data_IF_586942555632
#
_entry.id   IF_586942555632
#
_cell.length_a   1.000
_cell.length_b   1.000
_cell.length_c   1.000
_cell.angle_alpha   90.00
_cell.angle_beta   90.00
_cell.angle_gamma   90.00
#
_symmetry.space_group_name_H-M   'P 1'
#
loop_
_entity.id
_entity.type
_entity.pdbx_description
1 polymer ?
#
# COMPACT_ATOMS: atom_id res chain seq x y z
N UNK A 1 29.67 -31.83 22.11
CA UNK A 1 28.68 -31.57 21.35
C UNK A 1 26.80 -31.72 22.64
N UNK A 2 26.58 -30.56 22.09
CA UNK A 2 25.24 -30.60 22.76
C UNK A 2 24.21 -29.51 21.47
N UNK A 3 23.58 -30.63 20.38
CA UNK A 3 22.88 -30.15 19.88
C UNK A 3 21.55 -29.54 20.64
N UNK A 4 21.03 -28.59 20.74
CA UNK A 4 20.02 -27.35 21.58
C UNK A 4 18.74 -28.35 20.68
N UNK A 5 17.83 -29.14 21.67
CA UNK A 5 16.66 -29.62 21.20
C UNK A 5 16.07 -28.32 20.38
N UNK A 6 15.45 -28.72 18.94
CA UNK A 6 15.01 -28.20 18.15
C UNK A 6 13.20 -27.99 18.65
N UNK A 7 13.05 -26.95 19.54
CA UNK A 7 12.08 -26.42 20.12
C UNK A 7 11.07 -25.58 18.64
N UNK A 8 10.33 -26.21 18.46
CA UNK A 8 9.59 -25.92 16.85
C UNK A 8 8.79 -24.71 17.54
N UNK A 9 9.56 -23.44 16.71
CA UNK A 9 8.69 -22.59 17.09
C UNK A 9 7.83 -22.22 15.97
N UNK A 10 6.20 -22.61 16.31
CA UNK A 10 5.54 -22.25 14.90
C UNK A 10 5.32 -20.74 14.66
N UNK A 11 5.56 -20.76 13.43
CA UNK A 11 5.64 -19.71 12.64
C UNK A 11 3.87 -19.18 12.55
N UNK A 12 3.98 -17.43 12.67
CA UNK A 12 2.65 -16.63 12.25
C UNK A 12 1.77 -17.21 10.90
N UNK A 13 0.85 -17.53 10.41
CA UNK A 13 0.05 -17.67 9.65
C UNK A 13 -0.74 -16.38 8.94
N UNK A 14 -0.92 -16.17 8.00
CA UNK A 14 -2.29 -15.28 7.79
C UNK A 14 -3.31 -16.24 7.57
N UNK A 15 -4.63 -15.72 7.61
CA UNK A 15 -5.62 -16.78 7.43
C UNK A 15 -6.83 -17.18 6.40
N UNK A 16 -6.46 -18.12 6.05
CA UNK A 16 -6.33 -18.64 3.99
C UNK A 16 -5.18 -18.45 3.40
N UNK A 17 -3.77 -18.71 3.95
CA UNK A 17 -2.56 -18.66 4.01
C UNK A 17 -2.45 -17.80 2.57
N UNK A 18 -0.77 -17.82 2.32
CA UNK A 18 -0.02 -16.45 1.52
C UNK A 18 -1.20 -15.96 -0.13
N UNK A 19 -2.17 -16.78 -0.35
CA UNK A 19 -2.60 -16.08 -1.65
C UNK A 19 -3.82 -15.59 -1.23
N UNK A 20 -4.83 -15.57 -0.04
CA UNK A 20 -5.64 -14.91 0.42
C UNK A 20 -4.86 -13.73 1.41
N UNK A 21 -3.56 -13.34 1.48
CA UNK A 21 -2.82 -12.78 1.95
C UNK A 21 -2.24 -11.39 0.82
N UNK A 22 -1.79 -12.05 -0.60
CA UNK A 22 -1.88 -11.52 -1.29
C UNK A 22 -3.09 -10.66 -1.91
N UNK A 23 -3.96 -11.14 -2.24
CA UNK A 23 -5.51 -10.63 -2.02
C UNK A 23 -5.61 -9.67 -1.26
N UNK A 24 -5.78 -9.74 0.13
CA UNK A 24 -6.02 -8.69 1.01
C UNK A 24 -5.10 -7.83 0.71
N UNK A 25 -4.33 -7.66 0.60
CA UNK A 25 -2.81 -6.27 0.23
C UNK A 25 -3.42 -5.63 -1.22
N UNK A 26 -3.88 -6.54 -2.61
CA UNK A 26 -4.18 -6.13 -3.59
C UNK A 26 -5.35 -5.26 -3.56
N UNK A 27 -6.39 -6.07 -2.62
CA UNK A 27 -8.03 -4.85 -2.37
C UNK A 27 -8.05 -4.19 -1.48
N UNK A 28 -7.11 -4.07 -0.68
CA UNK A 28 -6.50 -2.66 0.43
C UNK A 28 -5.83 -1.70 -0.08
N UNK A 29 -4.86 -1.82 -0.92
CA UNK A 29 -4.03 -1.21 -1.46
C UNK A 29 -4.39 -0.25 -2.19
N UNK A 30 -4.25 1.47 -2.33
CA UNK A 30 -4.42 2.76 -3.10
C UNK A 30 -3.88 3.08 -3.47
N UNK A 31 -3.56 3.37 -4.93
CA UNK A 31 -2.74 4.20 -5.74
C UNK A 31 -3.03 5.51 -5.25
N UNK A 32 -1.75 6.44 -5.09
CA UNK A 32 -2.62 7.51 -4.42
C UNK A 32 -2.95 8.35 -5.78
N UNK A 33 -3.23 9.34 -5.41
CA UNK A 33 -4.32 10.44 -6.45
C UNK A 33 -3.61 11.53 -7.10
N UNK A 34 -3.11 11.79 -6.20
CA UNK A 34 -1.55 12.74 -6.35
C UNK A 34 -0.63 12.52 -7.68
N UNK A 35 -0.03 10.87 -7.39
CA UNK A 35 0.76 10.35 -8.07
C UNK A 35 -0.18 9.76 -9.51
N UNK A 36 -1.25 9.89 -9.94
CA UNK A 36 -1.82 9.17 -11.03
C UNK A 36 -1.38 9.70 -12.32
N UNK A 37 -0.38 11.07 -11.99
CA UNK A 37 -0.14 11.91 -13.83
C UNK A 37 1.56 10.87 -13.75
N UNK A 38 2.17 10.84 -12.38
CA UNK A 38 3.42 10.52 -12.48
C UNK A 38 2.99 8.36 -12.97
N UNK A 39 2.58 8.04 -13.16
CA UNK A 39 1.82 6.35 -13.60
C UNK A 39 3.15 5.47 -13.27
N UNK A 40 4.09 6.16 -11.78
CA UNK A 40 5.06 5.48 -11.10
C UNK A 40 4.66 3.74 -10.95
N UNK A 41 5.12 3.24 -11.55
CA UNK A 41 5.04 1.46 -10.85
C UNK A 41 6.20 0.99 -10.12
N UNK A 42 5.71 -0.02 -9.07
CA UNK A 42 6.70 -0.45 -8.55
C UNK A 42 6.31 -1.54 -7.19
N UNK A 43 7.63 -1.78 -6.32
CA UNK A 43 7.12 -2.26 -4.89
C UNK A 43 7.67 -1.37 -3.88
N UNK A 44 7.06 -1.26 -2.89
CA UNK A 44 7.23 -0.77 -1.19
C UNK A 44 7.71 -1.71 -0.86
N UNK A 45 8.96 -1.99 -0.18
CA UNK A 45 8.93 -3.30 1.31
C UNK A 45 9.04 -2.95 2.52
N UNK A 46 8.25 -3.25 3.07
CA UNK A 46 8.07 -2.88 4.72
C UNK A 46 8.54 -4.25 5.63
N UNK A 47 9.22 -3.98 6.08
CA UNK A 47 9.93 -4.98 7.19
C UNK A 47 8.84 -4.46 8.68
N UNK A 48 7.99 -5.80 9.41
CA UNK A 48 6.97 -5.55 10.21
C UNK A 48 7.67 -6.54 11.36
N UNK A 49 7.36 -5.91 12.40
CA UNK A 49 6.89 -7.25 13.57
C UNK A 49 5.95 -6.97 14.17
N UNK A 50 5.49 -8.74 14.51
CA UNK A 50 4.16 -9.38 14.46
C UNK A 50 4.52 -9.94 16.19
N UNK A 51 3.48 -9.58 16.76
CA UNK A 51 3.43 -9.70 18.22
C UNK A 51 2.39 -11.71 18.51
N UNK A 52 2.90 -11.54 19.50
CA UNK A 52 1.98 -12.87 19.98
C UNK A 52 0.07 -13.21 19.41
N UNK A 53 -0.32 -11.41 19.42
CA UNK A 53 -1.37 -11.67 19.21
C UNK A 53 -1.67 -11.91 17.62
N UNK A 54 -0.83 -12.00 17.17
CA UNK A 54 -0.89 -11.63 15.84
C UNK A 54 -0.61 -10.34 15.10
N UNK A 55 -0.99 -9.44 15.67
CA UNK A 55 -0.95 -8.01 15.64
C UNK A 55 0.50 -7.36 14.48
N UNK A 56 0.16 -6.16 13.78
CA UNK A 56 1.83 -5.49 13.47
C UNK A 56 2.07 -4.77 14.46
N UNK A 57 2.81 -4.72 15.29
CA UNK A 57 3.14 -3.69 15.94
C UNK A 57 4.32 -2.63 15.89
N UNK A 58 5.26 -2.55 14.83
CA UNK A 58 5.91 -2.24 14.24
C UNK A 58 6.00 -2.12 12.64
N UNK A 59 5.89 -1.19 11.61
CA UNK A 59 6.48 -0.98 10.54
C UNK A 59 7.31 -0.42 10.31
N UNK A 60 8.50 -0.36 8.89
CA UNK A 60 9.19 0.32 8.44
C UNK A 60 9.10 0.11 7.15
N UNK A 61 9.12 1.20 6.30
CA UNK A 61 9.97 0.93 5.05
C UNK A 61 11.39 0.79 4.62
N UNK A 62 11.54 -0.36 4.18
CA UNK A 62 13.37 -0.58 3.81
C UNK A 62 13.48 -0.23 2.60
N UNK A 63 12.46 -0.22 1.62
CA UNK A 63 12.60 0.16 0.02
C UNK A 63 11.64 0.84 -0.17
N UNK A 64 10.97 1.79 -0.40
CA UNK A 64 10.43 3.36 -0.79
C UNK A 64 10.25 3.64 -2.52
N UNK A 65 9.18 3.91 -2.48
CA UNK A 65 8.97 4.76 -4.09
C UNK A 65 9.03 6.25 -3.89
N UNK A 66 8.68 6.21 -2.79
CA UNK A 66 8.26 8.09 -2.13
C UNK A 66 7.25 8.09 -1.26
N UNK A 67 7.51 8.63 -0.39
CA UNK A 67 6.60 9.37 0.62
C UNK A 67 4.98 8.67 0.54
N UNK A 68 3.64 9.45 -0.07
CA UNK A 68 3.12 8.91 -0.40
C UNK A 68 2.49 7.24 -0.24
N UNK A 69 3.68 6.60 -0.97
CA UNK A 69 3.69 4.80 -2.02
C UNK A 69 4.04 4.74 -0.15
N UNK A 70 4.95 5.19 0.19
CA UNK A 70 5.56 4.60 1.69
C UNK A 70 4.49 4.26 2.67
N UNK A 71 3.78 5.43 3.07
CA UNK A 71 2.79 6.07 4.28
C UNK A 71 1.40 5.02 3.67
N UNK A 72 1.27 4.59 2.37
CA UNK A 72 0.33 4.16 2.46
C UNK A 72 0.44 2.47 2.08
N UNK A 73 1.50 2.15 1.85
CA UNK A 73 1.98 0.96 2.44
C UNK A 73 1.94 0.22 4.10
N UNK A 74 2.94 1.18 4.22
CA UNK A 74 2.59 1.31 5.87
C UNK A 74 1.07 1.01 6.21
N UNK A 75 0.02 1.87 5.97
CA UNK A 75 -1.39 1.41 5.97
C UNK A 75 -1.39 -0.04 6.39
N UNK A 76 -1.41 -0.14 5.03
CA UNK A 76 -2.34 -1.63 4.10
C UNK A 76 -1.40 -2.37 5.31
N UNK A 77 -0.21 -2.60 5.62
CA UNK A 77 0.22 -3.36 6.30
C UNK A 77 0.48 -3.74 7.95
N UNK A 78 -0.37 -2.39 8.29
CA UNK A 78 -0.77 -2.10 9.71
C UNK A 78 -2.21 -2.50 9.85
N UNK A 79 -2.63 -3.62 9.02
CA UNK A 79 -4.00 -3.55 9.10
C UNK A 79 -4.31 -5.45 8.95
N UNK A 80 -2.69 -6.19 8.50
CA UNK A 80 -2.86 -7.25 8.86
C UNK A 80 -2.91 -8.06 10.42
N UNK A 81 -3.84 -9.04 10.28
CA UNK A 81 -3.74 -9.99 11.31
C UNK A 81 -3.68 -11.03 10.49
N UNK A 82 -2.34 -11.75 11.49
CA UNK A 82 -1.90 -13.23 11.91
C UNK A 82 -2.60 -14.15 12.78
N UNK A 83 -2.97 -15.06 12.44
CA UNK A 83 -2.90 -16.27 13.46
C UNK A 83 -1.53 -16.72 13.68
N UNK A 84 -1.70 -15.96 15.08
CA UNK A 84 -0.08 -16.86 15.90
C UNK A 84 -0.34 -18.24 16.54
N UNK A 85 -0.23 -19.45 16.27
CA UNK A 85 -0.24 -20.74 17.34
C UNK A 85 0.25 -19.92 18.52
N UNK A 86 -0.20 -20.63 19.24
CA UNK A 86 0.45 -20.91 20.93
C UNK A 86 1.94 -21.29 21.35
N UNK A 87 2.76 -20.14 21.24
CA UNK A 87 3.98 -20.77 21.62
C UNK A 87 3.99 -21.01 23.53
N UNK A 88 4.52 -21.47 23.75
CA UNK A 88 5.16 -21.33 25.37
C UNK A 88 5.24 -20.15 25.95
N UNK A 89 5.55 -19.86 27.08
CA UNK A 89 6.04 -18.91 27.64
C UNK A 89 6.92 -18.09 27.28
N UNK A 90 7.45 -17.44 26.26
CA UNK A 90 8.50 -17.00 25.74
C UNK A 90 7.83 -15.53 24.87
N UNK A 91 8.36 -14.54 25.25
CA UNK A 91 7.98 -13.30 24.77
C UNK A 91 8.78 -13.53 23.52
N UNK A 92 7.58 -14.51 21.96
CA UNK A 92 8.26 -13.59 20.25
C UNK A 92 7.87 -12.70 20.07
N UNK A 93 8.53 -12.00 19.10
CA UNK A 93 8.30 -11.06 18.55
C UNK A 93 8.25 -11.64 16.68
N UNK A 94 7.83 -11.64 15.65
CA UNK A 94 8.04 -12.14 14.36
C UNK A 94 8.86 -10.95 13.32
N UNK A 95 9.94 -11.15 13.50
CA UNK A 95 10.42 -10.18 12.17
C UNK A 95 10.27 -10.45 10.35
N UNK A 96 8.61 -9.68 9.73
CA UNK A 96 8.14 -10.03 8.41
C UNK A 96 8.53 -9.01 7.17
N UNK A 97 8.68 -9.46 6.26
CA UNK A 97 8.81 -8.70 4.86
C UNK A 97 8.09 -8.52 4.04
N UNK A 98 7.05 -7.30 3.98
CA UNK A 98 5.69 -7.63 2.76
C UNK A 98 6.12 -6.78 1.51
N UNK A 99 5.97 -7.11 0.79
CA UNK A 99 6.38 -6.75 -0.78
C UNK A 99 4.63 -6.05 -1.22
N UNK A 100 4.95 -4.67 -1.22
CA UNK A 100 3.84 -4.22 -1.43
C UNK A 100 3.57 -3.39 -2.81
N UNK A 101 2.75 -3.94 -3.73
CA UNK A 101 3.45 -3.61 -5.27
C UNK A 101 2.13 -2.73 -5.53
N UNK A 102 2.40 -1.78 -6.14
CA UNK A 102 1.67 -0.31 -6.86
C UNK A 102 1.43 -0.67 -8.21
N UNK A 103 0.60 -0.21 -9.13
CA UNK A 103 0.02 -0.50 -9.91
C UNK A 103 -0.52 0.80 -10.39
N UNK A 104 -0.17 1.40 -11.62
CA UNK A 104 -0.78 2.93 -11.72
C UNK A 104 -2.05 2.06 -12.33
N UNK A 105 -3.52 3.24 -11.92
CA UNK A 105 -4.90 2.96 -13.02
C UNK A 105 -4.37 2.57 -14.21
N UNK A 106 -5.09 2.06 -14.87
CA UNK A 106 -5.12 2.14 -16.59
C UNK A 106 -6.02 3.51 -16.45
N UNK A 107 -5.92 4.44 -17.79
CA UNK A 107 -5.80 5.58 -17.82
C UNK A 107 -7.00 5.29 -18.54
N UNK A 108 -8.32 5.40 -16.84
CA UNK A 108 -9.68 5.87 -17.88
C UNK A 108 -9.67 6.66 -18.45
N UNK A 109 -10.75 6.85 -19.49
CA UNK A 109 -10.77 7.99 -20.45
C UNK A 109 -11.11 8.94 -19.24
N UNK A 110 -10.27 9.90 -19.08
CA UNK A 110 -10.61 10.88 -18.02
C UNK A 110 -12.15 11.28 -18.87
N UNK A 111 -13.38 11.69 -17.96
CA UNK A 111 -14.73 12.02 -18.22
C UNK A 111 -14.33 13.00 -19.14
N UNK A 112 -14.07 12.69 -20.65
CA UNK A 112 -13.96 14.58 -21.30
C UNK A 112 -14.63 15.04 -20.68
N UNK A 113 -13.78 16.44 -20.29
CA UNK A 113 -13.93 17.92 -19.08
C UNK A 113 -14.85 18.20 -20.21
N UNK A 114 -16.39 18.36 -19.97
CA UNK A 114 -17.30 18.36 -21.16
C UNK A 114 -16.90 19.59 -21.71
N UNK A 115 -16.78 19.95 -22.67
CA UNK A 115 -16.17 21.11 -23.21
C UNK A 115 -17.15 22.16 -23.60
N UNK A 116 -17.16 23.03 -22.32
CA UNK A 116 -18.17 23.79 -22.26
C UNK A 116 -17.70 25.00 -23.75
N UNK A 117 -18.75 24.53 -24.45
CA UNK A 117 -18.65 25.43 -25.71
C UNK A 117 -19.13 27.28 -25.44
N UNK A 118 -17.67 27.87 -24.58
CA UNK A 118 -18.07 29.24 -24.56
C UNK A 118 -18.13 29.97 -25.73
N UNK A 119 -19.14 30.29 -26.22
CA UNK A 119 -18.81 30.53 -27.70
C UNK A 119 -18.85 32.41 -27.60
N UNK A 120 -17.60 32.79 -27.21
CA UNK A 120 -17.58 34.35 -26.50
C UNK A 120 -17.95 35.23 -27.60
N UNK A 121 -18.64 35.53 -28.22
CA UNK A 121 -19.20 36.36 -29.11
C UNK A 121 -18.04 38.32 -28.85
N UNK A 122 -16.80 38.19 -29.68
CA UNK A 122 -16.23 39.63 -29.50
C UNK A 122 -16.94 40.46 -30.16
N UNK A 123 -17.93 41.25 -29.43
CA UNK A 123 -18.86 42.66 -30.33
C UNK A 123 -17.68 43.51 -29.85
N UNK A 124 -16.70 43.67 -30.82
CA UNK A 124 -16.04 45.04 -31.38
C UNK A 124 -16.81 45.82 -31.68
N UNK A 125 -17.48 46.76 -30.69
CA UNK A 125 -17.66 48.31 -31.85
C UNK A 125 -16.21 49.12 -31.42
N UNK A 126 -15.78 49.65 -32.29
CA UNK A 126 -15.00 50.84 -32.52
C UNK A 126 -15.04 51.96 -32.51
N UNK A 127 -14.85 52.78 -31.48
CA UNK A 127 -15.07 53.75 -30.59
C UNK A 127 -14.27 55.17 -31.89
N UNK A 128 -15.14 54.96 -32.94
CA UNK A 128 -14.58 56.41 -33.46
C UNK A 128 -14.16 57.64 -32.48
N UNK A 129 -13.77 58.45 -33.43
CA UNK A 129 -12.83 59.68 -33.35
C UNK A 129 -13.13 60.26 -31.72
N UNK A 130 -12.11 60.71 -31.26
CA UNK A 130 -12.06 62.47 -31.53
C UNK A 130 -10.30 62.32 -31.17
#
# INVERSE_FOLDING_TARGET
MKQGKHQSIRQPEYAGGPKALDAFVKENVRYPESRIPDQIKGVVRVKADINKKGNVVRAKVIAGLGKEFDDEALRVVKLLKFLVPENRDIKITFHKQFNITFNPPKPQPKPKAKQVNIQISYHYTPKSGD
#
